data_IF_147749151932
#
_entry.id   IF_147749151932
#
_cell.length_a   1.000
_cell.length_b   1.000
_cell.length_c   1.000
_cell.angle_alpha   90.00
_cell.angle_beta   90.00
_cell.angle_gamma   90.00
#
_symmetry.space_group_name_H-M   'P 1'
#
loop_
_entity.id
_entity.type
_entity.pdbx_description
1 polymer ?
#
# COMPACT_ATOMS: atom_id res chain seq x y z
N UNK A 1 11.40 2.07 50.75
CA UNK A 1 12.14 1.60 49.59
C UNK A 1 10.94 2.05 48.52
N UNK A 2 11.50 3.47 48.21
CA UNK A 2 11.23 3.92 46.94
C UNK A 2 11.89 2.94 46.16
N UNK A 3 10.91 1.94 45.44
CA UNK A 3 11.35 1.21 43.58
C UNK A 3 11.77 1.94 43.23
N UNK A 4 13.14 2.12 42.68
CA UNK A 4 14.14 2.34 41.68
C UNK A 4 13.51 2.17 40.13
N UNK A 5 12.81 2.60 39.31
CA UNK A 5 12.77 2.19 37.79
C UNK A 5 13.38 1.99 37.20
N UNK A 6 13.67 -0.20 37.01
CA UNK A 6 14.37 -0.28 36.21
C UNK A 6 14.47 0.04 34.95
N UNK A 7 15.72 0.33 33.99
CA UNK A 7 16.45 0.90 33.14
C UNK A 7 17.42 0.35 31.99
N UNK A 8 16.96 -0.85 31.37
CA UNK A 8 18.07 -2.25 31.35
C UNK A 8 19.02 -1.42 30.51
N UNK A 9 18.50 -0.68 29.82
CA UNK A 9 18.99 -0.44 27.67
C UNK A 9 19.79 0.94 28.42
N UNK A 10 19.61 1.72 29.13
CA UNK A 10 19.74 3.22 29.64
C UNK A 10 19.43 4.03 28.49
N UNK A 11 18.42 3.86 27.87
CA UNK A 11 17.89 5.10 26.86
C UNK A 11 17.15 6.27 27.32
N UNK A 12 16.71 6.30 28.82
CA UNK A 12 16.00 6.80 29.72
C UNK A 12 14.85 6.99 29.70
N UNK A 13 14.30 5.63 29.12
CA UNK A 13 12.59 4.95 29.38
C UNK A 13 12.84 4.09 30.41
N UNK A 14 11.82 3.98 31.11
CA UNK A 14 11.49 2.74 31.92
C UNK A 14 11.25 1.41 31.37
N UNK A 15 11.63 0.36 31.64
CA UNK A 15 10.85 -0.82 31.06
C UNK A 15 10.02 -1.07 31.36
N UNK A 16 9.01 -0.55 32.06
CA UNK A 16 7.44 -0.81 32.08
C UNK A 16 6.63 0.32 30.78
N UNK A 17 7.54 1.07 30.50
CA UNK A 17 6.95 1.89 29.46
C UNK A 17 7.60 1.71 27.99
N UNK A 18 9.20 1.02 28.11
CA UNK A 18 9.37 0.57 26.94
C UNK A 18 9.10 -0.72 26.55
N UNK A 19 9.14 -0.23 25.25
CA UNK A 19 8.78 -1.60 24.20
C UNK A 19 9.55 -2.31 23.43
N UNK A 20 10.67 -1.95 23.92
CA UNK A 20 12.41 -2.51 23.62
C UNK A 20 13.44 -2.11 24.54
N UNK A 21 13.10 -2.87 26.04
CA UNK A 21 13.75 -2.84 27.29
C UNK A 21 15.28 -3.12 26.98
N UNK A 22 16.03 -3.84 25.82
CA UNK A 22 16.97 -4.47 25.59
C UNK A 22 17.78 -3.55 24.48
N UNK A 23 17.30 -2.58 23.85
CA UNK A 23 17.87 -2.28 22.79
C UNK A 23 17.70 -0.39 22.88
N UNK A 24 19.12 0.12 22.82
CA UNK A 24 18.78 1.68 23.23
C UNK A 24 18.60 2.23 22.51
N UNK A 25 18.22 2.19 21.02
CA UNK A 25 18.09 2.45 19.66
C UNK A 25 16.30 2.71 19.85
N UNK A 26 15.69 2.45 20.65
CA UNK A 26 14.23 1.91 20.29
C UNK A 26 13.12 1.97 21.27
N UNK A 27 12.47 2.93 21.64
CA UNK A 27 11.35 2.89 22.85
C UNK A 27 10.19 2.68 22.65
N UNK A 28 9.84 3.02 21.82
CA UNK A 28 7.75 3.13 20.85
C UNK A 28 7.78 2.63 19.62
N UNK A 29 6.85 1.78 19.89
CA UNK A 29 6.44 1.51 18.45
C UNK A 29 4.62 2.15 18.12
N UNK A 30 4.39 2.50 16.94
CA UNK A 30 2.92 2.70 16.52
C UNK A 30 3.26 1.82 15.50
N UNK A 31 1.50 1.17 15.51
CA UNK A 31 1.11 -0.05 14.67
C UNK A 31 -0.38 1.01 13.70
N UNK A 32 0.13 0.92 12.74
CA UNK A 32 -1.06 1.33 11.57
C UNK A 32 -1.53 0.27 10.51
N UNK A 33 -2.92 0.19 10.68
CA UNK A 33 -3.82 0.67 10.97
C UNK A 33 -3.95 0.86 12.62
N UNK A 34 -3.89 -0.89 13.16
CA UNK A 34 -3.40 -0.90 14.58
C UNK A 34 -2.87 -2.43 14.80
N UNK A 35 -2.27 -3.06 15.84
CA UNK A 35 -1.40 -4.34 16.21
C UNK A 35 -2.21 -5.67 15.83
N UNK A 36 -1.74 -6.03 15.17
CA UNK A 36 -2.91 -7.65 14.51
C UNK A 36 -3.30 -7.39 13.80
N UNK A 37 -3.77 -5.66 13.16
CA UNK A 37 -4.54 -5.67 11.92
C UNK A 37 -4.23 -4.78 10.92
N UNK A 38 -4.97 -5.18 9.50
CA UNK A 38 -4.44 -4.97 8.25
C UNK A 38 -5.35 -4.34 7.59
N UNK A 39 -5.10 -3.31 6.86
CA UNK A 39 -5.51 -2.20 5.75
C UNK A 39 -5.58 -2.83 4.42
N UNK A 40 -6.12 -2.56 3.47
CA UNK A 40 -6.03 -3.29 1.71
C UNK A 40 -5.48 -2.20 1.00
N UNK A 41 -4.53 -2.07 0.10
CA UNK A 41 -4.64 -1.52 -0.70
C UNK A 41 -5.43 -2.17 -2.18
N UNK A 42 -5.91 -2.10 -2.91
CA UNK A 42 -7.30 -2.79 -3.76
C UNK A 42 -6.49 -2.30 -5.15
N UNK A 43 -6.13 -2.49 -6.53
CA UNK A 43 -5.73 -1.65 -7.46
C UNK A 43 -6.94 -2.20 -8.60
N UNK A 44 -6.97 -1.57 -9.78
CA UNK A 44 -7.21 -1.72 -11.11
C UNK A 44 -6.02 -1.73 -12.08
N UNK A 45 -5.23 -2.27 -12.64
CA UNK A 45 -4.40 -2.28 -14.03
C UNK A 45 -4.21 -1.46 -14.87
N UNK A 46 -5.62 -1.48 -15.67
CA UNK A 46 -5.43 -0.93 -17.14
C UNK A 46 -5.57 0.61 -16.90
N UNK A 47 -5.56 1.81 -16.05
CA UNK A 47 -5.15 2.87 -15.85
C UNK A 47 -4.43 3.32 -17.28
N UNK A 48 -4.58 4.01 -18.16
CA UNK A 48 -6.10 5.11 -18.11
C UNK A 48 -7.26 4.94 -18.43
N UNK A 49 -7.10 2.90 -18.82
CA UNK A 49 -8.55 2.59 -19.57
C UNK A 49 -9.23 1.68 -17.99
N UNK A 50 -11.02 2.18 -17.93
CA UNK A 50 -11.20 1.98 -16.74
C UNK A 50 -11.23 0.12 -16.52
N UNK A 51 -11.20 -0.65 -17.31
CA UNK A 51 -11.20 -2.15 -16.75
C UNK A 51 -12.46 -2.89 -17.02
N UNK A 52 -12.78 -3.56 -16.47
CA UNK A 52 -13.80 -4.22 -15.81
C UNK A 52 -13.98 -4.64 -14.37
N UNK A 53 -13.06 -3.55 -13.93
CA UNK A 53 -13.85 -2.84 -12.45
C UNK A 53 -14.10 -3.49 -10.94
N UNK A 54 -13.38 -4.48 -11.36
CA UNK A 54 -13.59 -5.36 -9.95
C UNK A 54 -12.67 -5.81 -8.68
N UNK A 55 -11.35 -4.49 -9.14
CA UNK A 55 -10.56 -4.35 -7.71
C UNK A 55 -9.71 -5.49 -7.36
N UNK A 56 -9.58 -6.14 -8.02
CA UNK A 56 -8.54 -7.45 -7.94
C UNK A 56 -7.12 -7.39 -8.64
N UNK A 57 -6.90 -6.83 -9.27
CA UNK A 57 -5.96 -6.73 -10.60
C UNK A 57 -4.72 -7.15 -9.78
N UNK A 58 -4.29 -6.11 -8.24
CA UNK A 58 -3.82 -6.29 -7.40
C UNK A 58 -4.12 -6.13 -6.00
N UNK A 59 -4.47 -6.70 -5.33
CA UNK A 59 -4.78 -6.88 -3.84
C UNK A 59 -3.90 -7.22 -2.73
N UNK A 60 -3.54 -5.89 -1.94
CA UNK A 60 -2.22 -5.82 -0.98
C UNK A 60 -2.70 -5.75 0.27
N UNK A 61 -2.84 -6.39 1.49
CA UNK A 61 -2.67 -6.37 2.87
C UNK A 61 -1.79 -5.68 2.84
N UNK A 62 -2.01 -4.46 4.35
CA UNK A 62 -0.69 -3.99 4.50
C UNK A 62 -0.73 -3.47 6.12
N UNK A 63 0.39 -3.58 6.51
CA UNK A 63 0.82 -2.97 8.16
C UNK A 63 1.81 -2.41 8.13
N UNK A 64 1.63 -1.18 8.74
CA UNK A 64 3.16 -0.27 9.05
C UNK A 64 3.41 -0.23 10.63
N UNK A 65 4.49 -0.69 11.05
CA UNK A 65 4.86 -0.21 12.50
C UNK A 65 6.42 0.89 12.45
N UNK A 66 5.80 2.01 12.70
CA UNK A 66 6.94 3.20 12.95
C UNK A 66 7.39 2.87 14.96
N UNK A 67 8.59 2.55 14.55
CA UNK A 67 9.45 2.30 15.99
C UNK A 67 10.26 3.54 15.89
N UNK A 68 10.22 4.30 17.17
CA UNK A 68 11.01 5.47 17.49
C UNK A 68 11.54 5.24 18.52
N UNK A 69 12.98 5.84 18.93
CA UNK A 69 13.61 6.50 20.43
C UNK A 69 13.15 7.05 21.26
N UNK A 70 13.39 6.76 22.83
CA UNK A 70 13.15 7.66 23.63
C UNK A 70 12.95 8.89 23.48
N UNK A 71 13.32 9.74 22.09
CA UNK A 71 12.70 11.29 22.18
C UNK A 71 11.21 11.23 20.95
N UNK A 72 11.15 10.09 21.15
CA UNK A 72 9.38 9.84 19.98
C UNK A 72 10.15 10.37 18.29
N UNK A 73 11.03 10.00 18.09
CA UNK A 73 11.57 10.24 16.90
C UNK A 73 11.49 9.18 16.12
N UNK A 74 11.01 8.71 15.16
CA UNK A 74 10.57 7.42 14.13
C UNK A 74 12.19 7.02 13.56
N UNK A 75 12.81 5.94 13.57
CA UNK A 75 14.00 5.92 13.72
C UNK A 75 14.10 4.35 12.47
N UNK A 76 12.96 3.76 12.62
CA UNK A 76 12.58 2.92 11.71
C UNK A 76 11.12 2.89 11.05
N UNK A 77 10.87 2.28 9.91
CA UNK A 77 9.48 1.94 9.97
C UNK A 77 9.73 0.47 9.00
N UNK A 78 9.24 -0.35 9.44
CA UNK A 78 8.68 -1.66 9.02
C UNK A 78 7.35 -2.17 8.83
N UNK A 79 7.53 -2.33 7.17
CA UNK A 79 6.02 -2.42 6.66
C UNK A 79 6.04 -3.74 6.12
N UNK A 80 4.73 -4.04 6.57
CA UNK A 80 4.42 -5.42 5.75
C UNK A 80 3.28 -5.75 4.57
N UNK A 81 3.68 -6.18 3.94
CA UNK A 81 2.78 -5.93 2.76
C UNK A 81 2.19 -8.20 2.03
N UNK A 82 0.95 -8.11 2.39
CA UNK A 82 0.54 -9.56 2.32
C UNK A 82 -0.14 -9.59 1.07
N UNK A 83 0.81 -10.05 -0.40
CA UNK A 83 -0.05 -9.81 -1.47
C UNK A 83 -1.28 -10.91 -1.84
N UNK A 84 -2.60 -10.65 -1.29
CA UNK A 84 -3.46 -11.67 -1.21
C UNK A 84 -4.00 -12.48 -2.21
N UNK A 85 -4.32 -11.56 -4.02
CA UNK A 85 -4.72 -11.77 -4.90
C UNK A 85 -3.94 -11.06 -6.25
N UNK A 86 -3.87 -11.50 -7.44
CA UNK A 86 -3.42 -10.66 -8.92
C UNK A 86 -4.37 -11.00 -10.08
N UNK A 87 -5.44 -10.59 -10.27
CA UNK A 87 -6.26 -10.88 -11.05
C UNK A 87 -5.65 -10.23 -12.97
N UNK A 88 -4.55 -10.02 -12.45
CA UNK A 88 -3.32 -8.96 -13.64
C UNK A 88 -3.34 -10.26 -14.99
N UNK A 89 -2.82 -9.86 -15.79
CA UNK A 89 -2.57 -10.38 -16.90
C UNK A 89 -1.10 -9.78 -17.34
N UNK A 90 -1.21 -8.49 -16.42
CA UNK A 90 0.15 -7.62 -16.88
C UNK A 90 1.39 -8.18 -15.73
N UNK A 91 2.60 -7.31 -15.69
CA UNK A 91 3.58 -7.85 -15.15
C UNK A 91 3.60 -6.44 -13.86
N UNK A 92 2.97 -6.36 -12.96
CA UNK A 92 2.90 -4.95 -12.49
C UNK A 92 3.91 -5.33 -10.97
N UNK A 93 4.48 -3.80 -11.05
CA UNK A 93 5.44 -3.48 -10.14
C UNK A 93 4.49 -2.79 -8.57
N UNK A 94 4.81 -2.96 -7.51
CA UNK A 94 4.40 -2.19 -6.56
C UNK A 94 5.36 -1.61 -5.86
N UNK A 95 4.95 -0.55 -5.31
CA UNK A 95 6.01 0.52 -4.36
C UNK A 95 5.17 1.70 -3.78
N UNK A 96 5.64 2.16 -2.70
CA UNK A 96 5.09 3.23 -1.96
C UNK A 96 6.00 4.59 -1.78
N UNK A 97 5.19 5.71 -1.89
CA UNK A 97 6.63 7.21 -1.98
C UNK A 97 5.80 7.65 -0.30
N UNK A 98 7.16 7.84 0.44
CA UNK A 98 7.51 8.34 1.42
C UNK A 98 7.66 10.18 1.31
N UNK A 99 7.00 11.28 2.19
CA UNK A 99 7.34 12.58 1.96
C UNK A 99 8.49 13.26 2.55
N UNK A 100 9.63 12.66 1.92
CA UNK A 100 11.04 12.89 2.76
C UNK A 100 11.87 12.65 1.53
N UNK A 101 13.15 13.68 1.55
CA UNK A 101 14.20 13.12 0.48
C UNK A 101 14.60 11.59 0.61
N UNK A 102 15.48 10.88 -0.58
CA UNK A 102 15.76 9.65 -0.56
C UNK A 102 16.89 9.63 0.73
N UNK A 103 17.84 10.66 0.32
CA UNK A 103 18.43 10.52 1.34
C UNK A 103 18.57 10.99 2.96
N UNK A 104 17.38 11.07 2.85
CA UNK A 104 16.89 11.28 4.55
C UNK A 104 17.19 9.23 5.03
N UNK A 105 17.11 8.52 4.29
CA UNK A 105 16.95 6.69 4.73
C UNK A 105 18.76 6.38 4.40
N UNK A 106 18.64 5.94 5.27
CA UNK A 106 19.87 4.78 5.35
C UNK A 106 19.64 3.36 4.51
N UNK A 107 19.26 3.06 4.84
CA UNK A 107 18.69 1.52 3.72
C UNK A 107 17.36 1.69 4.12
N UNK A 108 17.29 0.95 2.48
CA UNK A 108 15.60 -0.38 2.83
C UNK A 108 16.09 -1.61 2.60
N UNK A 109 15.43 -2.44 3.07
CA UNK A 109 15.90 -3.87 2.55
C UNK A 109 14.49 -4.90 3.05
N UNK A 110 14.38 -5.93 2.36
CA UNK A 110 13.32 -7.02 3.05
C UNK A 110 12.52 -6.83 1.31
N UNK A 111 12.83 -5.89 0.32
CA UNK A 111 12.03 -5.71 -1.08
C UNK A 111 12.09 -6.93 -1.48
N UNK A 112 11.60 -7.16 -2.47
CA UNK A 112 11.62 -8.49 -3.72
C UNK A 112 11.44 -7.50 -4.98
N UNK A 113 12.89 -7.60 -5.58
CA UNK A 113 13.32 -6.80 -6.33
C UNK A 113 14.39 -7.83 -7.28
N UNK A 114 14.21 -8.18 -8.49
CA UNK A 114 14.26 -9.37 -9.57
C UNK A 114 14.74 -9.04 -10.32
N UNK A 115 14.26 -7.90 -11.50
CA UNK A 115 14.55 -7.26 -12.54
C UNK A 115 14.87 -5.48 -12.41
N UNK A 116 15.45 -4.96 -13.32
CA UNK A 116 15.84 -3.34 -13.80
C UNK A 116 14.52 -2.61 -13.51
N UNK A 117 13.66 -3.03 -13.28
CA UNK A 117 11.85 -2.09 -13.20
C UNK A 117 12.30 -0.79 -12.64
N UNK A 118 12.89 -0.76 -11.27
CA UNK A 118 13.48 -0.23 -10.21
C UNK A 118 14.93 0.15 -10.27
N UNK A 119 15.50 1.44 -10.68
CA UNK A 119 16.69 1.90 -10.53
C UNK A 119 16.96 2.22 -9.44
N UNK A 120 18.08 1.60 -8.41
CA UNK A 120 18.01 1.74 -7.29
C UNK A 120 19.05 2.56 -6.42
N UNK A 121 18.96 3.81 -5.76
CA UNK A 121 20.10 4.15 -5.07
C UNK A 121 20.67 2.80 -4.18
N UNK A 122 22.36 3.64 -3.45
CA UNK A 122 22.88 2.53 -2.35
C UNK A 122 22.33 2.09 -1.11
N UNK A 123 21.61 3.07 -0.80
CA UNK A 123 20.35 3.00 0.45
C UNK A 123 19.16 2.16 -0.27
N UNK A 124 18.58 1.79 -1.16
CA UNK A 124 17.83 0.95 -1.46
C UNK A 124 16.72 1.29 -2.18
N UNK A 125 16.47 3.05 -2.11
CA UNK A 125 15.60 3.71 -2.48
C UNK A 125 15.87 3.88 -4.28
N UNK A 126 14.37 4.34 -4.78
CA UNK A 126 14.32 4.44 -6.35
C UNK A 126 15.21 5.88 -6.66
N UNK A 127 16.02 5.66 -7.43
CA UNK A 127 17.04 6.80 -7.91
C UNK A 127 16.30 7.59 -8.59
N UNK A 128 16.93 8.91 -8.87
CA UNK A 128 15.97 10.09 -9.69
C UNK A 128 14.77 10.94 -9.22
N UNK A 129 14.32 10.32 -8.39
CA UNK A 129 13.49 10.93 -7.14
C UNK A 129 13.36 11.83 -6.15
N UNK A 130 12.74 13.07 -6.37
CA UNK A 130 12.99 14.27 -5.12
C UNK A 130 12.59 13.93 -3.78
N UNK A 131 11.35 12.48 -3.92
CA UNK A 131 11.03 11.98 -2.46
C UNK A 131 11.30 10.59 -2.79
N UNK A 132 11.14 9.67 -1.48
CA UNK A 132 11.70 8.29 -0.92
C UNK A 132 10.63 7.83 -1.56
N UNK A 133 11.29 6.84 -2.83
CA UNK A 133 10.35 6.08 -3.30
C UNK A 133 10.83 4.79 -2.56
N UNK A 134 10.21 3.76 -1.79
CA UNK A 134 10.44 2.24 -1.67
C UNK A 134 9.84 0.96 -2.24
N UNK A 135 10.34 0.92 -3.43
CA UNK A 135 10.17 -0.58 -4.27
C UNK A 135 9.84 -1.65 -3.35
N UNK A 136 8.84 -2.46 -3.72
CA UNK A 136 8.31 -3.11 -2.39
C UNK A 136 8.49 -4.32 -3.29
N UNK A 137 7.87 -4.77 -4.71
CA UNK A 137 7.97 -5.43 -5.22
C UNK A 137 8.18 -4.93 -6.95
N UNK A 138 9.28 -5.82 -8.10
CA UNK A 138 9.18 -5.58 -8.94
C UNK A 138 8.26 -6.41 -10.05
N UNK A 139 7.38 -7.16 -9.36
CA UNK A 139 6.45 -8.77 -9.86
C UNK A 139 5.69 -9.06 -8.74
N UNK A 140 4.34 -8.64 -9.15
CA UNK A 140 3.03 -8.94 -7.99
C UNK A 140 3.22 -10.40 -7.77
N UNK A 141 3.34 -11.05 -9.26
CA UNK A 141 3.32 -13.00 -9.28
C UNK A 141 4.40 -13.27 -8.42
N UNK A 142 6.18 -12.51 -7.84
CA UNK A 142 6.57 -13.34 -7.76
C UNK A 142 7.11 -14.34 -6.49
N UNK A 143 5.65 -14.21 -5.46
CA UNK A 143 5.82 -15.03 -4.36
C UNK A 143 4.82 -16.27 -4.71
N UNK A 144 4.25 -16.16 -6.01
CA UNK A 144 3.44 -17.26 -6.19
C UNK A 144 3.93 -18.69 -7.01
N UNK A 145 3.39 -19.46 -7.60
CA UNK A 145 3.86 -20.72 -8.55
C UNK A 145 2.66 -20.42 -10.09
N UNK A 146 3.44 -19.99 -11.16
CA UNK A 146 3.14 -19.46 -12.01
C UNK A 146 2.89 -18.13 -12.17
N UNK A 147 2.10 -17.61 -13.76
CA UNK A 147 1.59 -16.58 -13.73
C UNK A 147 -0.12 -16.41 -14.26
N UNK A 148 -0.74 -15.94 -14.20
CA UNK A 148 -1.68 -15.36 -14.74
C UNK A 148 -2.87 -14.91 -13.53
N UNK A 149 -4.24 -15.44 -13.35
CA UNK A 149 -5.05 -14.77 -12.29
C UNK A 149 -4.50 -15.79 -10.78
N UNK A 150 -4.54 -15.09 -9.83
CA UNK A 150 -3.88 -15.50 -8.78
C UNK A 150 -5.18 -15.39 -7.55
N UNK A 151 -5.53 -16.27 -7.43
CA UNK A 151 -6.89 -16.39 -5.85
C UNK A 151 -8.34 -15.23 -6.70
N UNK A 152 -8.14 -14.79 -7.37
CA UNK A 152 -9.53 -14.01 -8.14
C UNK A 152 -10.24 -14.96 -9.03
N UNK A 153 -10.14 -16.01 -9.34
CA UNK A 153 -10.77 -17.19 -9.94
C UNK A 153 -10.69 -18.76 -9.62
N UNK A 154 -12.14 -18.76 -8.89
CA UNK A 154 -12.42 -19.74 -8.19
C UNK A 154 -12.12 -21.14 -8.76
N UNK A 155 -12.63 -21.37 -10.36
CA UNK A 155 -11.92 -22.14 -11.02
C UNK A 155 -10.35 -22.83 -11.07
N UNK A 156 -9.40 -22.22 -9.82
CA UNK A 156 -7.82 -22.25 -10.55
C UNK A 156 -7.94 -22.45 -8.89
N UNK A 157 -6.85 -23.39 -8.55
CA UNK A 157 -6.26 -23.93 -7.49
C UNK A 157 -5.97 -22.44 -6.57
N UNK A 158 -6.07 -22.47 -5.04
CA UNK A 158 -5.65 -21.19 -4.20
C UNK A 158 -4.39 -21.43 -3.87
N UNK A 159 -3.74 -20.50 -3.98
CA UNK A 159 -2.19 -20.46 -3.73
C UNK A 159 -2.22 -19.22 -2.19
N UNK A 160 -1.24 -19.57 -1.45
CA UNK A 160 -0.97 -19.19 -0.02
C UNK A 160 -0.51 -17.90 -0.69
N UNK A 161 -0.75 -16.84 -0.26
CA UNK A 161 -0.03 -15.05 -0.18
C UNK A 161 1.18 -15.60 0.62
N UNK A 162 1.97 -14.94 -0.03
CA UNK A 162 3.11 -14.41 0.36
C UNK A 162 3.48 -13.13 1.28
N UNK A 163 4.71 -13.20 2.32
CA UNK A 163 4.28 -11.69 3.16
C UNK A 163 5.99 -10.80 2.65
N UNK A 164 5.76 -10.08 1.97
CA UNK A 164 7.26 -9.10 1.91
C UNK A 164 6.80 -7.81 2.67
N UNK A 165 7.86 -8.32 3.87
CA UNK A 165 8.41 -7.23 4.90
C UNK A 165 9.53 -6.23 4.98
N UNK A 166 9.26 -4.78 4.60
CA UNK A 166 10.10 -4.38 3.80
C UNK A 166 10.92 -3.01 5.40
N UNK A 167 11.96 -3.47 5.52
CA UNK A 167 12.28 -2.14 6.62
C UNK A 167 12.91 -0.88 6.05
N UNK A 168 13.03 -0.06 7.00
CA UNK A 168 13.24 1.86 6.00
C UNK A 168 13.83 2.30 7.27
N UNK A 169 15.17 2.17 7.63
CA UNK A 169 15.91 2.70 8.31
C UNK A 169 16.69 4.41 8.14
N UNK A 170 16.22 5.19 9.07
CA UNK A 170 16.44 6.86 8.55
C UNK A 170 17.73 7.04 9.17
N UNK A 171 19.15 7.93 8.60
CA UNK A 171 20.03 8.16 9.12
C UNK A 171 20.02 8.72 10.54
N UNK A 172 19.21 9.61 10.76
CA UNK A 172 18.49 9.96 12.23
C UNK A 172 16.72 10.73 12.08
N UNK A 173 16.80 10.21 13.65
CA UNK A 173 15.14 10.22 14.06
C UNK A 173 14.49 10.95 13.59
N UNK A 174 13.43 11.13 12.89
CA UNK A 174 12.19 12.43 12.20
C UNK A 174 10.96 11.98 13.34
N UNK A 175 10.45 12.97 12.65
CA UNK A 175 9.04 12.87 13.38
C UNK A 175 8.24 11.87 12.91
N UNK A 176 6.91 11.44 13.15
CA UNK A 176 6.27 10.47 12.72
C UNK A 176 5.46 10.85 11.31
N UNK A 177 4.87 12.02 11.64
CA UNK A 177 4.17 12.90 10.61
C UNK A 177 5.37 12.61 9.33
N UNK A 178 6.56 12.86 9.68
CA UNK A 178 8.08 13.28 8.97
C UNK A 178 7.80 12.69 7.63
N UNK A 179 7.55 11.38 7.94
CA UNK A 179 7.90 10.68 6.40
C UNK A 179 6.25 10.62 5.80
N UNK A 180 5.31 11.50 5.60
CA UNK A 180 4.47 11.66 5.84
C UNK A 180 3.38 10.53 6.65
N UNK A 181 2.17 10.28 6.56
CA UNK A 181 1.56 9.90 7.11
C UNK A 181 0.91 8.48 6.67
N UNK A 182 0.60 8.03 7.40
CA UNK A 182 -0.11 6.78 7.48
C UNK A 182 -1.22 6.74 6.48
N UNK A 183 -2.20 5.72 5.80
CA UNK A 183 -1.30 5.03 4.95
C UNK A 183 -0.38 5.81 4.09
N UNK A 184 0.69 5.81 3.47
CA UNK A 184 1.80 6.52 2.74
C UNK A 184 1.17 6.78 1.35
N UNK A 185 2.24 6.84 0.72
CA UNK A 185 1.66 6.91 -0.79
C UNK A 185 1.98 5.96 -1.83
N UNK A 186 0.87 4.40 -1.66
CA UNK A 186 1.13 3.49 -2.54
C UNK A 186 0.86 3.73 -4.04
N UNK A 187 1.65 2.96 -4.85
CA UNK A 187 1.46 3.02 -6.18
C UNK A 187 1.60 1.40 -7.04
N UNK A 188 1.07 1.59 -7.75
CA UNK A 188 1.18 -0.05 -9.16
C UNK A 188 1.94 0.67 -10.19
N UNK A 189 2.98 -0.17 -10.58
CA UNK A 189 3.70 0.35 -11.85
C UNK A 189 3.19 -1.25 -12.64
N UNK A 190 2.46 -0.42 -13.82
CA UNK A 190 1.88 -0.94 -14.44
C UNK A 190 2.54 -2.10 -15.69
N UNK A 191 2.19 -3.15 -15.78
CA UNK A 191 2.87 -3.66 -17.32
C UNK A 191 4.34 -3.88 -17.23
N UNK A 192 5.17 -3.80 -16.34
CA UNK A 192 6.56 -3.24 -16.33
C UNK A 192 7.07 -2.62 -16.99
N UNK A 193 6.09 -1.42 -16.83
CA UNK A 193 6.45 0.04 -17.84
C UNK A 193 7.14 0.85 -16.81
N UNK A 194 7.62 1.23 -15.85
CA UNK A 194 8.26 2.24 -14.88
C UNK A 194 7.38 3.92 -15.10
N UNK A 195 7.18 4.62 -16.34
CA UNK A 195 6.58 5.69 -16.27
C UNK A 195 4.75 5.02 -16.55
N UNK A 196 4.11 4.30 -16.48
CA UNK A 196 2.69 3.63 -16.09
C UNK A 196 2.91 3.08 -14.76
N UNK A 197 2.46 4.45 -14.01
CA UNK A 197 2.62 4.18 -12.38
C UNK A 197 1.24 5.06 -12.08
N UNK A 198 -0.25 4.16 -11.41
CA UNK A 198 -1.20 4.16 -10.73
C UNK A 198 -1.09 4.16 -9.24
N UNK A 199 -1.41 5.76 -8.48
CA UNK A 199 -1.26 5.80 -7.56
C UNK A 199 -3.18 5.93 -6.91
N UNK A 200 -3.12 6.38 -5.47
CA UNK A 200 -4.54 6.17 -4.78
C UNK A 200 -4.82 7.67 -5.28
N UNK A 201 -6.55 7.52 -5.49
CA UNK A 201 -7.20 8.72 -5.85
C UNK A 201 -6.52 10.21 -5.27
N UNK A 202 -6.80 11.36 -5.74
CA UNK A 202 -5.74 12.22 -4.97
C UNK A 202 -4.39 12.32 -4.88
N UNK A 203 -3.24 11.06 -4.47
CA UNK A 203 -2.11 11.40 -4.46
C UNK A 203 -1.75 11.91 -6.02
N UNK A 204 -0.49 12.22 -5.47
CA UNK A 204 0.34 12.90 -6.34
C UNK A 204 1.70 11.60 -7.47
N UNK A 205 1.71 11.58 -8.66
CA UNK A 205 2.47 11.04 -8.87
C UNK A 205 3.91 11.00 -8.38
N UNK A 206 4.63 10.16 -8.85
CA UNK A 206 6.42 10.47 -8.38
C UNK A 206 6.95 11.39 -9.40
N UNK A 207 8.09 11.19 -9.95
CA UNK A 207 8.79 12.55 -10.48
C UNK A 207 8.91 11.55 -11.74
N UNK A 208 9.13 10.36 -11.76
CA UNK A 208 9.24 9.21 -13.03
C UNK A 208 8.00 8.93 -13.62
N UNK A 209 6.92 9.21 -13.30
CA UNK A 209 5.47 9.02 -13.87
C UNK A 209 5.67 10.05 -15.50
N UNK A 210 4.88 9.19 -16.62
CA UNK A 210 4.62 9.68 -17.77
C UNK A 210 3.34 10.49 -17.79
N UNK A 211 3.58 11.81 -17.94
CA UNK A 211 2.29 12.60 -18.08
C UNK A 211 1.80 12.11 -19.49
N UNK A 212 1.93 11.78 -20.15
CA UNK A 212 1.59 11.19 -21.53
C UNK A 212 -0.12 10.44 -21.48
N UNK A 213 0.13 9.65 -20.42
CA UNK A 213 -1.32 9.26 -19.85
C UNK A 213 -1.99 10.00 -19.25
N UNK A 214 -2.18 10.94 -18.53
CA UNK A 214 -3.40 11.46 -17.63
C UNK A 214 -4.10 12.70 -18.67
N UNK A 215 -5.53 12.84 -18.09
CA UNK A 215 -6.42 13.05 -19.08
C UNK A 215 -6.79 12.09 -20.24
N UNK A 216 -6.41 11.04 -20.31
CA UNK A 216 -6.34 10.19 -21.81
C UNK A 216 -7.60 9.16 -21.45
N UNK A 217 -8.25 8.95 -22.16
CA UNK A 217 -9.17 7.60 -22.10
C UNK A 217 -10.33 8.01 -21.50
N UNK A 218 -10.33 7.47 -20.17
CA UNK A 218 -11.19 7.30 -19.17
C UNK A 218 -10.52 7.96 -17.67
N UNK A 219 -9.38 8.44 -17.94
CA UNK A 219 -8.54 9.61 -16.21
C UNK A 219 -8.98 10.87 -16.60
N UNK A 220 -8.64 11.49 -16.03
CA UNK A 220 -9.04 12.94 -15.78
C UNK A 220 -8.18 13.59 -14.64
N UNK A 221 -7.19 12.99 -14.86
CA UNK A 221 -6.09 14.00 -14.15
C UNK A 221 -5.84 14.58 -14.51
N UNK A 222 -6.04 16.04 -13.93
CA UNK A 222 -5.74 17.74 -14.01
C UNK A 222 -4.42 18.02 -12.97
N UNK A 223 -2.81 18.13 -13.29
CA UNK A 223 -2.17 18.52 -12.53
C UNK A 223 -2.24 19.97 -12.40
N UNK A 224 -3.13 20.53 -13.24
CA UNK A 224 -3.15 22.28 -12.69
C UNK A 224 -4.48 22.20 -11.56
N UNK A 225 -5.17 21.59 -11.89
CA UNK A 225 -6.29 21.31 -11.08
C UNK A 225 -6.28 20.48 -9.25
N UNK A 226 -4.83 19.52 -9.50
CA UNK A 226 -4.52 18.98 -8.28
C UNK A 226 -6.05 17.67 -8.31
N UNK A 227 -6.36 17.38 -9.53
CA UNK A 227 -7.29 15.99 -9.63
C UNK A 227 -6.21 15.12 -10.39
N UNK A 228 -6.03 14.00 -9.43
CA UNK A 228 -5.14 12.90 -9.50
C UNK A 228 -6.13 11.31 -9.82
N UNK A 229 -5.97 10.37 -11.05
CA UNK A 229 -6.26 8.72 -10.68
C UNK A 229 -7.94 8.64 -10.32
N UNK A 230 -8.46 9.84 -11.18
CA UNK A 230 -10.07 9.38 -11.05
C UNK A 230 -10.57 9.62 -12.85
N UNK A 231 -11.61 8.97 -12.73
CA UNK A 231 -12.36 9.37 -14.52
C UNK A 231 -13.17 10.90 -13.96
N UNK A 232 -14.23 11.09 -15.22
CA UNK A 232 -14.70 12.28 -15.18
C UNK A 232 -15.69 12.48 -14.29
N UNK A 233 -16.14 11.25 -13.77
CA UNK A 233 -17.27 11.55 -13.16
C UNK A 233 -16.98 10.75 -11.57
N UNK A 234 -15.87 10.66 -11.38
CA UNK A 234 -14.99 10.83 -9.96
C UNK A 234 -14.85 8.93 -9.56
N UNK A 235 -15.01 8.13 -10.39
CA UNK A 235 -14.34 6.72 -10.17
C UNK A 235 -12.67 6.43 -10.21
N UNK A 236 -12.44 6.15 -9.27
CA UNK A 236 -10.81 5.80 -8.82
C UNK A 236 -10.87 4.34 -9.44
N UNK A 237 -8.97 4.23 -9.64
CA UNK A 237 -8.95 3.01 -9.82
C UNK A 237 -8.43 2.10 -8.99
N UNK A 238 -7.78 3.01 -7.82
CA UNK A 238 -7.03 2.58 -6.71
C UNK A 238 -8.34 2.75 -5.34
N UNK A 239 -7.93 1.86 -4.79
CA UNK A 239 -8.97 2.22 -3.29
C UNK A 239 -8.20 1.25 -1.67
N UNK A 240 -8.38 2.15 -0.84
CA UNK A 240 -7.62 2.12 0.42
C UNK A 240 -8.83 1.30 1.19
N UNK A 241 -9.07 0.47 2.49
CA UNK A 241 -9.98 0.14 3.23
C UNK A 241 -9.18 -0.27 4.66
N UNK A 242 -9.72 0.01 5.30
CA UNK A 242 -8.95 0.05 6.86
C UNK A 242 -9.21 -1.79 7.48
N UNK A 243 -9.38 -2.83 6.49
CA UNK A 243 -9.66 -3.90 6.89
C UNK A 243 -8.78 -4.73 5.82
N UNK A 244 -8.80 -6.31 5.76
CA UNK A 244 -8.71 -6.79 4.69
C UNK A 244 -9.90 -7.64 4.01
N UNK A 245 -9.56 -7.13 2.25
CA UNK A 245 -10.71 -6.92 1.86
C UNK A 245 -11.44 -8.22 1.46
N UNK A 246 -12.57 -8.30 1.09
CA UNK A 246 -13.11 -9.60 0.42
C UNK A 246 -13.31 -9.32 -1.21
N UNK A 247 -12.53 -8.92 -1.94
CA UNK A 247 -12.65 -8.69 -3.28
C UNK A 247 -13.39 -9.56 -3.97
N UNK A 248 -14.03 -8.92 -4.90
CA UNK A 248 -15.11 -9.18 -6.02
C UNK A 248 -14.26 -10.96 -6.65
N UNK A 249 -15.17 -11.51 -7.50
CA UNK A 249 -13.94 -12.88 -8.38
C UNK A 249 -13.66 -11.91 -9.79
N UNK A 250 -12.78 -12.23 -10.03
CA UNK A 250 -11.96 -12.04 -11.88
C UNK A 250 -13.68 -11.77 -12.40
N UNK A 251 -13.41 -10.42 -13.07
CA UNK A 251 -14.27 -9.95 -13.82
C UNK A 251 -15.15 -9.74 -13.65
N UNK A 252 -15.68 -9.68 -12.10
CA UNK A 252 -17.38 -9.22 -11.45
C UNK A 252 -16.89 -7.99 -11.42
N UNK A 253 -17.46 -6.81 -11.56
CA UNK A 253 -17.35 -5.50 -11.08
C UNK A 253 -18.24 -4.96 -9.77
N UNK A 254 -17.15 -4.26 -9.00
CA UNK A 254 -17.18 -4.37 -7.39
C UNK A 254 -18.86 -3.48 -7.31
N UNK A 255 -19.32 -3.59 -8.14
CA UNK A 255 -20.66 -2.88 -7.57
C UNK A 255 -21.58 -3.91 -7.79
N UNK A 256 -21.05 -4.96 -8.40
CA UNK A 256 -22.28 -5.96 -8.39
C UNK A 256 -22.03 -6.85 -7.30
N UNK A 257 -20.99 -6.41 -6.33
CA UNK A 257 -20.47 -7.59 -4.86
C UNK A 257 -20.79 -6.60 -3.79
N UNK A 258 -21.00 -5.29 -4.16
CA UNK A 258 -20.75 -4.27 -3.39
C UNK A 258 -22.12 -3.32 -3.42
N UNK A 259 -23.45 -2.94 -2.87
CA UNK A 259 -24.45 -2.32 -3.60
C UNK A 259 -24.39 -1.24 -3.38
N UNK A 260 -23.91 -0.65 -2.12
CA UNK A 260 -23.10 1.24 -1.90
C UNK A 260 -22.41 1.44 -2.24
N UNK A 261 -21.20 0.73 -3.28
CA UNK A 261 -20.15 1.58 -3.64
C UNK A 261 -19.80 2.80 -4.61
N UNK A 262 -20.99 2.59 -5.67
CA UNK A 262 -21.45 3.93 -6.57
C UNK A 262 -21.50 5.03 -5.58
N UNK A 263 -22.28 5.11 -5.00
CA UNK A 263 -22.87 6.34 -4.07
C UNK A 263 -21.63 6.91 -3.12
N UNK A 264 -20.98 5.35 -2.41
CA UNK A 264 -19.81 6.39 -2.02
C UNK A 264 -19.16 7.27 -2.87
N UNK A 265 -18.04 6.45 -3.61
CA UNK A 265 -17.60 6.52 -4.88
C UNK A 265 -17.79 7.62 -5.97
N UNK A 266 -18.80 8.24 -5.33
CA UNK A 266 -19.81 9.29 -6.27
C UNK A 266 -19.54 10.67 -5.55
N UNK A 267 -19.67 10.50 -4.12
CA UNK A 267 -19.67 11.46 -3.27
C UNK A 267 -18.32 11.72 -2.77
N UNK A 268 -17.41 11.17 -3.04
CA UNK A 268 -15.94 11.56 -2.92
C UNK A 268 -15.74 11.29 -1.37
N UNK A 269 -16.93 9.84 -1.35
CA UNK A 269 -16.05 9.07 0.09
C UNK A 269 -16.96 9.55 1.21
N UNK A 270 -17.99 10.86 1.11
CA UNK A 270 -19.15 11.21 2.09
C UNK A 270 -20.38 10.34 2.93
N UNK A 271 -20.60 9.13 1.85
CA UNK A 271 -21.64 8.84 1.78
C UNK A 271 -21.62 7.45 2.12
N UNK A 272 -22.31 6.66 2.76
CA UNK A 272 -21.92 5.16 3.15
C UNK A 272 -20.46 4.73 3.32
N UNK A 273 -19.98 5.45 4.38
CA UNK A 273 -18.26 5.35 4.45
C UNK A 273 -17.71 3.55 4.90
N UNK A 274 -19.11 3.07 5.41
CA UNK A 274 -19.17 1.49 5.74
C UNK A 274 -19.57 0.71 4.38
N UNK A 275 -19.62 0.66 3.35
CA UNK A 275 -20.04 0.44 2.07
C UNK A 275 -19.46 -1.25 2.27
N UNK A 276 -18.33 -1.05 2.54
CA UNK A 276 -17.14 -2.47 2.76
C UNK A 276 -18.04 -3.81 3.88
N UNK A 277 -18.82 -3.14 4.90
CA UNK A 277 -18.84 -4.29 6.00
C UNK A 277 -19.81 -5.19 5.59
N UNK A 278 -19.78 -6.30 5.83
CA UNK A 278 -20.80 -7.39 6.01
C UNK A 278 -21.93 -6.89 6.69
N UNK A 279 -22.84 -6.84 6.26
CA UNK A 279 -24.25 -5.68 6.81
C UNK A 279 -25.35 -6.36 5.71
N UNK A 280 -26.50 -6.72 6.35
CA UNK A 280 -27.92 -6.94 5.51
C UNK A 280 -27.95 -5.84 4.69
N UNK A 281 -28.27 -6.75 3.17
CA UNK A 281 -28.46 -5.57 1.84
C UNK A 281 -27.04 -4.80 1.26
N UNK A 282 -26.02 -4.97 2.31
CA UNK A 282 -24.70 -3.81 1.62
C UNK A 282 -23.94 -4.73 0.69
N UNK A 283 -24.24 -6.51 0.50
CA UNK A 283 -23.07 -6.95 -0.19
C UNK A 283 -23.88 -8.18 -0.93
N UNK A 284 -23.31 -8.65 -2.25
CA UNK A 284 -23.61 -9.91 -2.52
C UNK A 284 -22.75 -10.75 -2.70
N UNK A 285 -22.89 -11.73 -1.43
CA UNK A 285 -22.12 -13.07 -1.24
C UNK A 285 -21.40 -13.78 -2.57
N UNK A 286 -22.59 -13.79 -3.79
CA UNK A 286 -22.16 -14.63 -4.63
C UNK A 286 -20.90 -14.14 -5.56
N UNK A 287 -21.28 -12.60 -5.61
CA UNK A 287 -19.91 -11.70 -6.38
C UNK A 287 -18.90 -12.04 -5.86
N UNK A 288 -18.46 -12.04 -4.28
CA UNK A 288 -17.31 -12.22 -3.93
C UNK A 288 -16.30 -13.40 -4.03
N UNK A 289 -15.22 -13.74 -4.07
CA UNK A 289 -13.80 -14.87 -4.01
C UNK A 289 -13.98 -15.28 -2.48
N UNK A 290 -14.24 -16.69 -3.29
CA UNK A 290 -14.14 -17.34 -2.02
C UNK A 290 -13.38 -18.83 -2.11
N UNK A 291 -11.89 -18.48 -1.42
CA UNK A 291 -11.07 -19.33 -1.25
C UNK A 291 -11.86 -20.96 -1.77
N UNK A 292 -11.01 -21.85 -2.24
CA UNK A 292 -11.81 -22.85 -2.37
C UNK A 292 -10.50 -23.86 -2.30
#
# INVERSE_FOLDING_TARGET
PIDKPVDADGDGVNDTYDEYPDDPRYAYMYSYPGEGAYGTFAFEDQWPNKGDYDFNDLVADYQYRQIANASNQMVNLEAEYVIKAVGAGFKNGFGVQLDIAPSTISQVSGNYISSDLFALNANGTEAGQTKAVIPVTDDAHAGFEGRGFINTDESLAYQDPDTITVSVEFNSGITLSGAGVAPFNPFLVINNTRGRELHMPGYAPTDLVNTDYFGTVNDATDLGAGIYYKTQVGLPWGMNLPLSFDYPKEKTDVREGYNNFNQWAQSGGFSFMDWYVEKTGYRNPDRIYKKQ
#
